data_IF_813029103051
#
_entry.id   IF_813029103051
#
_cell.length_a   1.000
_cell.length_b   1.000
_cell.length_c   1.000
_cell.angle_alpha   90.00
_cell.angle_beta   90.00
_cell.angle_gamma   90.00
#
_symmetry.space_group_name_H-M   'P 1'
#
loop_
_entity.id
_entity.type
_entity.pdbx_description
1 polymer ?
#
# COMPACT_ATOMS: atom_id res chain seq x y z
N UNK A 1 27.29 -34.44 -1.36
CA UNK A 1 27.23 -33.91 -0.10
C UNK A 1 26.10 -33.23 1.05
N UNK A 2 26.67 -34.11 1.49
CA UNK A 2 25.59 -33.98 3.19
C UNK A 2 25.57 -33.08 3.82
N UNK A 3 24.86 -32.41 3.54
CA UNK A 3 24.28 -30.85 4.55
C UNK A 3 24.10 -31.21 6.12
N UNK A 4 24.57 -30.92 6.70
CA UNK A 4 24.28 -31.04 8.45
C UNK A 4 23.01 -31.00 8.57
N UNK A 5 22.14 -31.47 9.48
CA UNK A 5 21.20 -30.81 10.45
C UNK A 5 21.20 -29.72 10.70
N UNK A 6 22.53 -29.73 11.65
CA UNK A 6 22.79 -28.57 12.74
C UNK A 6 22.92 -27.22 11.75
N UNK A 7 23.62 -27.40 10.55
CA UNK A 7 23.91 -25.95 9.49
C UNK A 7 22.76 -25.50 8.80
N UNK A 8 21.76 -27.29 8.60
CA UNK A 8 20.36 -26.07 8.10
C UNK A 8 19.41 -25.38 9.69
N UNK A 9 19.59 -26.00 10.61
CA UNK A 9 19.12 -25.23 11.90
C UNK A 9 19.49 -23.91 12.17
N UNK A 10 20.82 -23.68 12.04
CA UNK A 10 21.55 -22.40 12.36
C UNK A 10 21.41 -21.27 11.17
N UNK A 11 20.97 -21.92 9.86
CA UNK A 11 20.83 -21.18 9.10
C UNK A 11 19.45 -20.79 9.07
N UNK A 12 18.24 -21.63 9.60
CA UNK A 12 16.90 -21.23 9.83
C UNK A 12 16.74 -20.52 11.07
N UNK A 13 17.40 -20.71 12.01
CA UNK A 13 17.20 -19.52 12.97
C UNK A 13 17.94 -18.41 12.42
N UNK A 14 18.95 -18.20 11.80
CA UNK A 14 19.59 -16.75 11.30
C UNK A 14 18.24 -16.04 10.80
N UNK A 15 17.83 -16.71 9.67
CA UNK A 15 16.91 -16.25 9.27
C UNK A 15 15.75 -15.62 9.52
N UNK A 16 15.16 -16.56 10.91
CA UNK A 16 14.11 -16.10 11.52
C UNK A 16 14.42 -14.62 12.84
N UNK A 17 15.64 -14.66 12.86
CA UNK A 17 16.40 -13.84 13.67
C UNK A 17 16.75 -12.49 13.12
N UNK A 18 16.77 -12.40 11.82
CA UNK A 18 16.76 -11.50 10.54
C UNK A 18 15.27 -11.23 9.94
N UNK A 19 14.59 -11.96 10.46
CA UNK A 19 13.17 -11.42 10.10
C UNK A 19 12.51 -11.16 10.83
N UNK A 20 13.01 -10.77 12.10
CA UNK A 20 12.32 -10.45 13.53
C UNK A 20 12.97 -8.92 13.69
N UNK A 21 13.62 -8.58 13.23
CA UNK A 21 14.22 -7.59 12.95
C UNK A 21 13.84 -6.29 12.00
N UNK A 22 13.20 -6.73 10.86
CA UNK A 22 12.42 -6.02 10.04
C UNK A 22 11.25 -5.53 10.49
N UNK A 23 10.56 -6.30 12.13
CA UNK A 23 9.19 -5.41 12.21
C UNK A 23 9.10 -4.36 13.11
N UNK A 24 9.74 -3.30 12.50
CA UNK A 24 8.76 -1.58 12.35
C UNK A 24 8.16 -1.71 11.87
N UNK A 25 6.89 -1.62 11.70
CA UNK A 25 6.11 -1.68 11.15
C UNK A 25 6.30 -0.20 10.48
N UNK A 26 6.08 0.02 8.94
CA UNK A 26 6.93 1.34 7.93
C UNK A 26 6.17 2.68 8.51
N UNK A 27 5.28 2.56 9.15
CA UNK A 27 4.32 3.48 9.51
C UNK A 27 3.27 3.32 10.93
N UNK A 28 3.22 4.36 11.92
CA UNK A 28 2.52 3.76 13.15
C UNK A 28 0.88 3.40 12.32
N UNK A 29 0.44 2.31 12.98
CA UNK A 29 -0.55 1.28 13.01
C UNK A 29 -1.07 0.85 14.26
N UNK A 30 -2.08 1.00 14.37
CA UNK A 30 -2.94 0.29 15.64
C UNK A 30 -3.47 -0.86 15.33
N UNK A 31 -3.74 -1.90 15.31
CA UNK A 31 -4.44 -3.26 15.59
C UNK A 31 -5.41 -3.33 16.75
N UNK A 32 -6.33 -3.42 16.74
CA UNK A 32 -7.01 -4.24 17.84
C UNK A 32 -7.38 -5.58 17.87
N UNK A 33 -7.32 -6.43 18.61
CA UNK A 33 -7.49 -8.02 18.74
C UNK A 33 -9.12 -8.39 18.07
N UNK A 34 -9.84 -7.47 17.84
CA UNK A 34 -10.88 -7.29 17.54
C UNK A 34 -10.90 -7.05 15.74
N UNK A 35 -10.14 -7.06 15.18
CA UNK A 35 -9.53 -6.60 14.11
C UNK A 35 -10.16 -5.24 13.11
N UNK A 36 -9.93 -4.10 14.31
CA UNK A 36 -10.17 -2.78 13.88
C UNK A 36 -8.88 -2.16 14.03
N UNK A 37 -8.29 -1.70 12.62
CA UNK A 37 -7.40 -1.20 12.10
C UNK A 37 -7.02 0.17 12.32
N UNK A 38 -6.42 1.60 12.86
CA UNK A 38 -6.69 2.77 13.26
C UNK A 38 -4.97 3.04 12.71
N UNK A 39 -5.15 3.89 11.55
CA UNK A 39 -3.71 4.42 10.77
C UNK A 39 -3.90 5.32 10.87
N UNK A 40 -1.89 6.04 10.82
CA UNK A 40 -1.50 7.41 10.90
C UNK A 40 -0.92 8.33 9.83
N UNK A 41 -1.98 7.87 8.85
CA UNK A 41 -1.51 8.65 7.68
C UNK A 41 -0.52 9.24 7.22
N UNK A 42 -0.27 10.43 8.22
CA UNK A 42 0.99 11.11 8.25
C UNK A 42 2.32 10.36 8.42
N UNK A 43 2.17 9.14 8.66
CA UNK A 43 3.68 8.73 9.31
C UNK A 43 3.76 7.48 7.66
N UNK A 44 3.00 7.62 6.77
CA UNK A 44 3.09 6.51 6.05
C UNK A 44 3.85 7.00 5.08
N UNK A 45 4.97 6.72 4.19
CA UNK A 45 5.89 6.66 3.10
C UNK A 45 5.44 6.07 2.07
N UNK A 46 5.14 6.73 0.85
CA UNK A 46 4.97 6.00 -0.44
C UNK A 46 6.12 5.41 -1.12
N UNK A 47 6.46 4.28 -1.55
CA UNK A 47 7.40 4.04 -2.36
C UNK A 47 7.29 3.97 -3.93
N UNK A 48 8.25 3.68 -4.35
CA UNK A 48 8.24 4.04 -5.91
C UNK A 48 7.55 2.74 -6.58
N UNK A 49 6.43 3.32 -8.08
CA UNK A 49 5.90 2.16 -8.26
C UNK A 49 6.93 1.84 -9.44
N UNK A 50 6.65 0.69 -10.55
CA UNK A 50 6.82 0.72 -11.64
C UNK A 50 6.85 1.97 -12.46
N UNK A 51 5.76 2.38 -12.28
CA UNK A 51 5.55 3.84 -13.43
C UNK A 51 6.19 5.05 -12.85
N UNK A 52 6.82 5.99 -13.43
CA UNK A 52 7.59 6.62 -13.19
C UNK A 52 6.33 8.22 -12.73
N UNK A 53 6.90 8.77 -11.39
CA UNK A 53 5.76 9.65 -10.99
C UNK A 53 4.97 8.98 -10.04
N UNK A 54 4.66 7.81 -9.95
CA UNK A 54 3.83 7.29 -9.09
C UNK A 54 4.94 6.62 -8.00
N UNK A 55 4.09 6.62 -6.81
CA UNK A 55 4.22 6.14 -5.80
C UNK A 55 3.26 5.77 -4.82
N UNK A 56 3.04 4.67 -3.93
CA UNK A 56 2.07 4.03 -3.57
C UNK A 56 2.78 3.10 -2.37
N UNK A 57 1.67 3.03 -1.28
CA UNK A 57 1.61 2.06 -0.37
C UNK A 57 0.26 1.25 0.13
N UNK A 58 0.16 0.23 -0.09
CA UNK A 58 -0.65 -0.38 0.66
C UNK A 58 -0.67 -0.56 2.02
N UNK A 59 -1.52 -0.20 3.17
CA UNK A 59 -1.78 -0.14 4.42
C UNK A 59 -2.65 -1.00 4.99
N UNK A 60 -3.18 -1.59 4.00
CA UNK A 60 -3.31 -3.04 4.60
C UNK A 60 -3.12 -4.48 4.16
N UNK A 61 -2.96 -5.47 4.62
CA UNK A 61 -2.75 -6.68 4.06
C UNK A 61 -3.98 -7.58 3.68
N UNK A 62 -3.91 -8.64 2.92
CA UNK A 62 -5.15 -9.42 2.36
C UNK A 62 -5.62 -10.19 3.93
N UNK A 63 -4.76 -10.84 5.37
CA UNK A 63 -5.14 -10.94 6.02
C UNK A 63 -5.89 -10.44 7.23
N UNK A 64 -5.63 -8.99 7.33
CA UNK A 64 -6.10 -8.00 7.89
C UNK A 64 -7.25 -6.83 7.22
N UNK A 65 -7.60 -7.14 6.07
CA UNK A 65 -8.83 -6.92 5.58
C UNK A 65 -8.65 -8.11 3.96
N UNK A 66 -9.43 -9.01 4.25
CA UNK A 66 -9.97 -9.91 3.22
C UNK A 66 -10.72 -9.41 2.08
N UNK A 67 -11.47 -8.11 1.95
CA UNK A 67 -12.48 -7.66 1.38
C UNK A 67 -11.96 -6.88 0.91
N UNK A 68 -10.96 -5.69 1.28
CA UNK A 68 -11.56 -4.21 0.88
C UNK A 68 -9.52 -3.52 1.08
N UNK A 69 -8.78 -3.05 -0.30
CA UNK A 69 -7.32 -2.86 0.17
C UNK A 69 -7.54 -1.53 0.80
N UNK A 70 -6.36 -0.75 0.89
CA UNK A 70 -6.99 0.67 1.10
C UNK A 70 -5.04 0.29 0.74
N UNK A 71 -4.95 1.47 0.42
CA UNK A 71 -3.66 2.39 0.35
C UNK A 71 -3.13 4.06 0.30
N UNK A 72 -2.25 4.49 0.15
CA UNK A 72 -2.16 5.85 -0.02
C UNK A 72 -1.18 5.84 -1.37
N UNK A 73 -1.55 7.23 -2.48
CA UNK A 73 -0.72 7.02 -3.25
C UNK A 73 -0.24 8.40 -3.82
N UNK A 74 0.88 8.82 -4.09
CA UNK A 74 0.99 9.93 -4.79
C UNK A 74 1.77 10.01 -6.11
N UNK A 75 1.20 11.06 -7.08
CA UNK A 75 1.19 11.44 -7.94
C UNK A 75 2.16 12.78 -8.35
N UNK A 76 3.51 12.69 -9.03
CA UNK A 76 3.80 13.74 -9.02
C UNK A 76 3.84 13.68 -10.87
N UNK A 77 3.29 14.94 -11.07
CA UNK A 77 3.10 15.32 -13.16
C UNK A 77 3.33 14.27 -13.44
N UNK A 78 2.76 13.22 -13.60
CA UNK A 78 2.23 11.82 -14.02
C UNK A 78 1.00 11.94 -14.51
N UNK A 79 0.77 11.19 -15.73
CA UNK A 79 -0.48 10.73 -16.33
C UNK A 79 0.12 8.93 -16.89
N UNK A 80 -0.53 8.14 -16.56
CA UNK A 80 -0.76 6.34 -16.92
C UNK A 80 -1.82 6.08 -17.30
N UNK A 81 -2.27 4.80 -17.76
CA UNK A 81 -3.16 3.73 -18.25
C UNK A 81 -3.04 3.29 -17.34
N UNK A 82 -4.26 2.76 -16.32
CA UNK A 82 -4.87 1.53 -15.68
C UNK A 82 -6.30 0.98 -16.18
N UNK A 83 -5.97 -0.10 -15.97
CA UNK A 83 -7.49 -0.97 -15.97
C UNK A 83 -8.11 -1.43 -14.71
N UNK A 84 -8.75 -1.11 -13.94
CA UNK A 84 -9.40 -1.40 -12.80
C UNK A 84 -10.13 -2.32 -12.85
N UNK A 85 -9.96 -3.61 -12.26
CA UNK A 85 -10.87 -4.77 -12.19
C UNK A 85 -11.26 -4.69 -10.66
N UNK A 86 -11.88 -4.10 -10.10
CA UNK A 86 -12.12 -4.22 -8.82
C UNK A 86 -12.66 -2.24 -8.77
N UNK A 87 -14.02 -2.39 -7.71
CA UNK A 87 -14.54 -0.73 -7.45
C UNK A 87 -13.30 -0.22 -6.68
N UNK A 88 -13.37 1.43 -6.86
CA UNK A 88 -12.20 1.73 -5.96
C UNK A 88 -12.76 3.38 -5.34
N UNK A 89 -12.63 3.73 -4.36
CA UNK A 89 -12.96 5.12 -4.16
C UNK A 89 -11.63 5.96 -3.35
N UNK A 90 -11.37 7.21 -4.25
CA UNK A 90 -10.42 7.77 -4.55
C UNK A 90 -10.39 8.98 -3.46
N UNK A 91 -10.08 9.33 -2.10
CA UNK A 91 -10.19 10.40 -1.07
C UNK A 91 -8.67 11.35 -2.04
N UNK A 92 -8.88 12.63 -2.32
CA UNK A 92 -8.08 13.36 -2.44
C UNK A 92 -7.25 14.12 -1.07
N UNK A 93 -6.15 13.96 -0.72
CA UNK A 93 -5.91 14.26 0.42
C UNK A 93 -4.98 15.81 0.33
N UNK A 94 -4.31 15.59 -1.40
CA UNK A 94 -3.90 17.05 -1.62
C UNK A 94 -3.33 16.78 -2.87
N UNK A 95 -2.98 18.31 -3.23
CA UNK A 95 -3.50 18.28 -5.12
C UNK A 95 -4.51 18.64 -5.81
N UNK A 96 -4.57 17.53 -7.28
CA UNK A 96 -5.18 17.64 -7.79
C UNK A 96 -5.21 16.04 -8.28
N UNK A 97 -6.75 15.48 -8.50
CA UNK A 97 -6.60 13.77 -9.06
C UNK A 97 -6.99 13.96 -10.30
N UNK A 98 -7.31 13.71 -11.71
CA UNK A 98 -7.64 13.77 -12.71
C UNK A 98 -8.06 12.07 -13.17
N UNK A 99 -8.99 11.45 -13.56
CA UNK A 99 -9.32 10.58 -14.02
C UNK A 99 -10.36 10.56 -15.36
N UNK A 100 -9.39 10.73 -16.63
CA UNK A 100 -9.77 10.45 -17.89
C UNK A 100 -10.42 9.72 -18.60
N UNK A 101 -11.56 9.09 -18.81
CA UNK A 101 -12.29 8.18 -19.48
C UNK A 101 -13.38 8.27 -21.40
N UNK A 102 -12.95 8.02 -21.45
CA UNK A 102 -13.41 8.56 -23.31
C UNK A 102 -13.48 10.06 -23.32
N UNK A 103 -12.08 10.56 -23.11
CA UNK A 103 -12.05 11.70 -23.41
C UNK A 103 -12.26 12.81 -22.59
N UNK A 104 -13.18 12.37 -21.80
CA UNK A 104 -13.35 13.10 -20.36
C UNK A 104 -12.67 12.95 -19.24
N UNK A 105 -12.45 14.32 -18.42
CA UNK A 105 -12.02 14.20 -17.41
C UNK A 105 -13.04 14.66 -16.27
N UNK A 106 -12.93 13.83 -15.32
CA UNK A 106 -13.08 13.65 -13.69
C UNK A 106 -12.00 14.38 -12.76
N UNK A 107 -12.03 15.94 -12.52
CA UNK A 107 -11.21 16.18 -11.43
C UNK A 107 -11.43 16.17 -10.08
N UNK A 108 -10.87 16.08 -8.54
CA UNK A 108 -10.96 16.07 -7.67
C UNK A 108 -9.68 17.26 -7.03
N UNK A 109 -10.20 17.59 -6.10
CA UNK A 109 -9.39 18.51 -5.23
C UNK A 109 -9.28 18.16 -3.70
N UNK A 110 -8.69 18.89 -2.71
CA UNK A 110 -8.36 18.23 -1.85
C UNK A 110 -9.77 18.25 -0.81
N UNK A 111 -10.19 17.25 -0.44
CA UNK A 111 -11.53 16.69 0.78
C UNK A 111 -12.72 15.58 -0.44
N UNK A 112 -12.39 15.94 -2.02
CA UNK A 112 -13.19 15.28 -2.44
C UNK A 112 -13.01 14.01 -3.08
N UNK A 113 -14.29 13.57 -3.37
CA UNK A 113 -14.47 11.63 -3.42
C UNK A 113 -14.87 11.33 -4.72
N UNK A 114 -14.04 10.59 -5.22
CA UNK A 114 -14.08 9.78 -6.64
C UNK A 114 -14.28 8.63 -6.34
N UNK A 115 -15.47 7.53 -7.14
CA UNK A 115 -15.99 6.43 -7.86
C UNK A 115 -15.24 6.22 -9.11
N UNK A 116 -15.05 5.15 -8.74
CA UNK A 116 -14.75 4.40 -9.97
C UNK A 116 -15.34 3.11 -10.19
N UNK A 117 -16.16 2.72 -10.95
CA UNK A 117 -16.48 1.11 -10.75
C UNK A 117 -15.83 0.29 -11.67
#
# INVERSE_FOLDING_TARGET
>A
MNISESLIRDIVLQVLEQTKNSSKPAFEKHVDPSGIIGIKTSTVKCEPFEQEGVALKDIVSLEEAPRMGAGIMELDHTSFEWTLTYDEYDMVIEGTLEIEIDGRIISGGPGDIIYIP
#
